data_IF_113546820184
#
_entry.id   IF_113546820184
#
_cell.length_a   1.000
_cell.length_b   1.000
_cell.length_c   1.000
_cell.angle_alpha   90.00
_cell.angle_beta   90.00
_cell.angle_gamma   90.00
#
_symmetry.space_group_name_H-M   'P 1'
#
loop_
_entity.id
_entity.type
_entity.pdbx_description
1 polymer ?
#
# COMPACT_ATOMS: atom_id res chain seq x y z
N UNK A 1 -0.03 -9.42 -11.09
CA UNK A 1 -1.63 -9.48 -11.46
C UNK A 1 -2.09 -10.71 -10.82
N UNK A 2 -2.87 -11.59 -11.24
CA UNK A 2 -3.36 -12.75 -11.27
C UNK A 2 -2.66 -13.56 -10.14
N UNK A 3 -1.20 -14.04 -10.51
CA UNK A 3 -0.45 -14.65 -9.96
C UNK A 3 0.50 -13.96 -8.52
N UNK A 4 0.16 -12.20 -8.16
CA UNK A 4 0.45 -11.89 -7.09
C UNK A 4 -0.57 -11.72 -6.37
N UNK A 5 -1.89 -11.52 -6.63
CA UNK A 5 -2.81 -11.76 -5.88
C UNK A 5 -3.11 -13.28 -5.57
N UNK A 6 -2.73 -13.68 -6.04
CA UNK A 6 -2.67 -15.89 -6.08
C UNK A 6 -1.85 -15.89 -4.23
N UNK A 7 -0.63 -15.41 -4.40
CA UNK A 7 -0.04 -15.30 -3.31
C UNK A 7 -0.16 -13.98 -2.39
N UNK A 8 -0.54 -13.31 -2.37
CA UNK A 8 -1.27 -12.50 -1.03
C UNK A 8 -2.09 -13.48 -0.77
N UNK A 9 -3.19 -14.12 -1.37
CA UNK A 9 -4.34 -14.91 -0.75
C UNK A 9 -3.59 -16.29 -0.02
N UNK A 10 -2.53 -16.74 -0.32
CA UNK A 10 -1.37 -17.81 0.39
C UNK A 10 -1.30 -17.40 1.75
N UNK A 11 -0.40 -15.65 1.36
CA UNK A 11 0.35 -15.51 2.51
C UNK A 11 -1.45 -15.31 3.61
N UNK A 12 -2.56 -14.56 3.53
CA UNK A 12 -3.44 -14.24 4.32
C UNK A 12 -3.87 -15.12 4.74
N UNK A 13 -4.04 -16.64 4.08
CA UNK A 13 -4.49 -18.00 4.46
C UNK A 13 -3.80 -18.50 5.59
N UNK A 14 -2.13 -18.33 5.40
CA UNK A 14 -0.81 -18.55 6.21
C UNK A 14 -1.01 -17.64 7.99
N UNK A 15 -1.46 -16.15 7.47
CA UNK A 15 -1.47 -15.21 8.99
C UNK A 15 -2.57 -15.63 9.75
N UNK A 16 -3.49 -15.93 9.27
CA UNK A 16 -5.18 -16.06 9.66
C UNK A 16 -5.24 -17.36 10.26
N UNK A 17 -4.01 -18.35 10.05
CA UNK A 17 -4.16 -19.42 10.73
C UNK A 17 -3.10 -19.62 11.71
N UNK A 18 -2.30 -18.78 12.21
CA UNK A 18 -1.33 -18.33 13.22
C UNK A 18 -2.23 -17.48 14.41
N UNK A 19 -1.69 -17.88 15.54
CA UNK A 19 -2.25 -16.63 16.66
C UNK A 19 -1.87 -15.25 16.17
N UNK A 20 -2.59 -13.95 16.66
CA UNK A 20 -2.18 -12.62 15.98
C UNK A 20 -2.22 -12.26 17.54
N UNK A 21 -1.56 -11.58 17.76
CA UNK A 21 -0.81 -11.45 19.17
C UNK A 21 -0.51 -10.22 19.33
N UNK A 22 -0.19 -9.07 18.40
CA UNK A 22 -0.03 -7.83 18.81
C UNK A 22 -0.40 -6.99 17.68
N UNK A 23 -0.03 -5.70 17.70
CA UNK A 23 -0.48 -4.69 16.39
C UNK A 23 0.52 -4.69 15.35
N UNK A 24 1.36 -5.18 15.47
CA UNK A 24 2.08 -5.43 14.17
C UNK A 24 1.86 -6.74 13.35
N UNK A 25 1.52 -7.81 14.10
CA UNK A 25 0.99 -9.10 13.45
C UNK A 25 -0.86 -8.19 12.84
N UNK A 26 -1.56 -7.66 13.47
CA UNK A 26 -2.43 -7.09 12.84
C UNK A 26 -2.74 -6.35 11.84
N UNK A 27 -1.70 -5.48 11.79
CA UNK A 27 -0.76 -4.58 10.44
C UNK A 27 -0.35 -4.99 9.07
N UNK A 28 0.21 -6.60 9.48
CA UNK A 28 0.38 -7.38 8.52
C UNK A 28 -0.89 -8.08 7.95
N UNK A 29 -1.59 -8.47 8.74
CA UNK A 29 -2.90 -9.19 7.80
C UNK A 29 -3.67 -8.14 7.33
N UNK A 30 -3.98 -7.04 8.21
CA UNK A 30 -4.39 -5.75 7.21
C UNK A 30 -3.95 -5.19 6.02
N UNK A 31 -2.41 -5.21 5.70
CA UNK A 31 -1.71 -4.76 4.67
C UNK A 31 -1.93 -6.36 3.48
N UNK A 32 -1.91 -7.37 3.55
CA UNK A 32 -1.98 -8.32 2.94
C UNK A 32 -3.67 -8.36 2.45
N UNK A 33 -4.40 -8.25 3.47
CA UNK A 33 -5.88 -8.40 2.88
C UNK A 33 -6.23 -6.93 2.09
N UNK A 34 -5.63 -5.79 2.20
CA UNK A 34 -5.54 -4.89 1.71
C UNK A 34 -5.15 -4.88 0.38
N UNK A 35 -4.44 -5.13 0.30
CA UNK A 35 -3.74 -4.88 -1.11
C UNK A 35 -4.43 -6.55 -2.21
N UNK A 36 -4.71 -7.58 -1.31
CA UNK A 36 -5.62 -8.42 -2.15
C UNK A 36 -7.10 -7.66 -2.59
N UNK A 37 -7.98 -6.99 -2.01
CA UNK A 37 -8.69 -6.53 -2.62
C UNK A 37 -8.69 -5.17 -3.17
N UNK A 38 -7.47 -4.89 -3.15
CA UNK A 38 -7.16 -3.98 -4.49
C UNK A 38 -7.05 -4.76 -5.71
N UNK A 39 -6.16 -5.74 -5.38
CA UNK A 39 -5.88 -6.73 -6.86
C UNK A 39 -7.12 -7.35 -7.18
N UNK A 40 -8.20 -7.51 -6.13
CA UNK A 40 -9.89 -8.07 -6.70
C UNK A 40 -9.95 -9.21 -6.10
N UNK A 41 -9.15 -9.55 -4.86
CA UNK A 41 -10.16 -10.23 -4.41
C UNK A 41 -11.65 -10.44 -3.88
N UNK A 42 -12.26 -11.45 -4.26
CA UNK A 42 -13.52 -11.41 -4.06
C UNK A 42 -13.66 -11.11 -2.26
N UNK A 43 -15.24 -11.57 -2.12
CA UNK A 43 -15.77 -11.09 -0.99
C UNK A 43 -15.44 -12.19 -0.24
N UNK A 44 -16.20 -13.71 -0.77
CA UNK A 44 -15.80 -14.84 -0.34
C UNK A 44 -13.86 -15.28 0.08
N UNK A 45 -13.07 -14.51 -0.75
CA UNK A 45 -11.94 -15.18 -0.46
C UNK A 45 -11.44 -14.24 0.74
N UNK A 46 -12.29 -12.83 1.11
CA UNK A 46 -11.95 -12.60 2.29
C UNK A 46 -12.34 -12.53 3.25
N UNK A 47 -13.55 -13.46 3.20
CA UNK A 47 -14.62 -13.63 3.97
C UNK A 47 -13.82 -13.67 5.72
N UNK A 48 -12.73 -14.72 6.24
CA UNK A 48 -11.81 -14.88 7.26
C UNK A 48 -11.31 -13.62 7.85
N UNK A 49 -10.21 -13.08 7.00
CA UNK A 49 -9.87 -11.81 7.09
C UNK A 49 -10.76 -10.92 7.64
N UNK A 50 -12.29 -10.44 6.74
CA UNK A 50 -13.10 -9.57 7.39
C UNK A 50 -14.13 -9.96 8.82
N UNK A 51 -14.13 -11.16 8.39
CA UNK A 51 -15.07 -11.57 10.04
C UNK A 51 -13.80 -11.65 11.27
N UNK A 52 -12.06 -11.92 11.24
CA UNK A 52 -11.27 -11.52 11.96
C UNK A 52 -11.48 -10.00 12.26
N UNK A 53 -11.46 -9.04 11.22
CA UNK A 53 -11.13 -7.59 11.28
C UNK A 53 -12.31 -6.93 12.45
N UNK A 54 -13.77 -7.53 12.01
CA UNK A 54 -14.64 -7.04 12.50
C UNK A 54 -15.20 -8.21 13.53
N UNK A 55 -14.03 -8.13 14.35
CA UNK A 55 -14.42 -9.52 15.86
C UNK A 55 -13.06 -9.18 16.46
N UNK A 56 -12.49 -10.62 16.63
CA UNK A 56 -11.19 -10.69 17.51
C UNK A 56 -9.89 -9.34 17.19
N UNK A 57 -10.26 -8.91 15.42
CA UNK A 57 -8.92 -7.98 15.37
C UNK A 57 -9.24 -6.81 15.60
N UNK A 58 -10.30 -6.33 16.14
CA UNK A 58 -10.71 -5.15 16.04
C UNK A 58 -9.98 -3.95 17.51
N UNK A 59 -9.80 -4.62 18.06
CA UNK A 59 -9.21 -3.63 19.64
C UNK A 59 -7.59 -3.86 18.97
N UNK A 60 -7.29 -4.42 18.16
CA UNK A 60 -5.41 -4.77 17.75
C UNK A 60 -5.95 -3.45 17.13
N UNK A 61 -5.93 -3.59 15.88
CA UNK A 61 -6.30 -2.55 14.89
C UNK A 61 -6.96 -0.95 15.19
N UNK A 62 -7.67 -0.91 16.16
CA UNK A 62 -7.66 0.37 16.82
C UNK A 62 -6.52 1.33 17.78
N UNK A 63 -5.87 0.25 18.40
CA UNK A 63 -4.82 0.25 18.87
C UNK A 63 -3.72 0.97 17.97
N UNK A 64 -3.45 -0.50 16.75
CA UNK A 64 -2.42 0.18 15.97
C UNK A 64 -2.45 1.55 15.00
N UNK A 65 -3.95 1.58 14.45
CA UNK A 65 -4.14 3.02 14.15
C UNK A 65 -4.38 4.61 14.83
N UNK A 66 -4.41 4.06 16.13
CA UNK A 66 -4.11 4.98 17.00
C UNK A 66 -3.08 5.42 17.37
N UNK A 67 -1.57 5.26 17.28
CA UNK A 67 -0.16 4.87 17.01
C UNK A 67 0.47 4.87 15.30
N UNK A 68 -0.26 4.77 14.27
CA UNK A 68 0.70 5.23 13.44
C UNK A 68 0.98 6.23 12.74
N UNK A 69 2.45 6.39 13.14
CA UNK A 69 2.90 7.39 12.66
C UNK A 69 3.45 7.39 10.81
N UNK A 70 2.79 8.34 9.74
CA UNK A 70 3.89 7.61 8.40
C UNK A 70 4.87 9.00 7.94
N UNK A 71 4.87 9.70 8.64
CA UNK A 71 6.10 10.95 8.76
C UNK A 71 7.54 10.12 8.23
N UNK A 72 7.96 9.49 9.19
CA UNK A 72 9.19 8.16 8.67
C UNK A 72 8.66 7.74 7.31
N UNK A 73 7.66 7.25 6.85
CA UNK A 73 7.59 6.42 5.21
C UNK A 73 7.80 7.57 4.18
N UNK A 74 6.71 8.74 4.86
CA UNK A 74 7.17 9.83 3.84
C UNK A 74 8.49 10.50 3.54
N UNK A 75 8.86 10.85 4.78
CA UNK A 75 10.29 11.00 4.95
C UNK A 75 11.35 10.08 4.08
N UNK A 76 11.51 8.52 3.99
CA UNK A 76 11.98 7.93 3.58
C UNK A 76 11.62 8.43 2.14
N UNK A 77 10.66 8.41 1.58
CA UNK A 77 10.26 8.46 0.30
C UNK A 77 11.35 9.62 -0.40
N UNK A 78 11.20 10.74 -0.02
CA UNK A 78 11.95 12.27 0.10
C UNK A 78 13.13 12.02 0.24
N UNK A 79 13.90 10.88 0.76
CA UNK A 79 15.23 10.76 1.08
C UNK A 79 15.80 10.37 0.13
N UNK A 80 14.69 9.82 -0.71
CA UNK A 80 15.59 8.56 -2.21
C UNK A 80 15.47 9.68 -3.11
N UNK A 81 14.56 10.88 -3.06
CA UNK A 81 15.56 12.01 -4.03
C UNK A 81 16.49 12.63 -3.96
N UNK A 82 17.43 12.42 -3.45
CA UNK A 82 18.32 13.16 -3.04
C UNK A 82 19.98 12.49 -3.93
N UNK A 83 19.45 11.51 -4.69
CA UNK A 83 20.39 10.58 -5.74
C UNK A 83 21.10 9.87 -4.88
N UNK A 84 22.20 8.68 -5.33
CA UNK A 84 22.34 7.86 -5.41
C UNK A 84 22.03 6.35 -4.67
N UNK A 85 20.82 6.29 -4.43
CA UNK A 85 19.97 5.25 -4.19
C UNK A 85 20.20 4.11 -5.10
N UNK A 86 20.06 2.99 -5.06
CA UNK A 86 19.52 1.62 -5.61
C UNK A 86 18.10 1.57 -6.09
N UNK A 87 17.76 1.04 -7.43
CA UNK A 87 16.04 1.24 -7.48
C UNK A 87 15.83 0.35 -6.81
N UNK A 88 16.13 -0.66 -5.97
CA UNK A 88 15.41 -1.46 -4.92
C UNK A 88 15.03 -0.28 -3.58
N UNK A 89 16.00 0.84 -3.00
CA UNK A 89 15.96 1.28 -2.02
C UNK A 89 14.76 2.49 -2.39
N UNK A 90 14.56 2.51 -3.80
CA UNK A 90 13.67 3.53 -4.68
C UNK A 90 11.88 3.01 -4.18
N UNK A 91 12.03 1.51 -4.69
CA UNK A 91 10.79 0.96 -5.05
C UNK A 91 10.12 0.60 -3.48
N UNK A 92 11.49 -0.08 -1.90
CA UNK A 92 11.01 -0.33 -0.91
C UNK A 92 10.36 0.86 -0.22
N UNK A 93 11.23 2.07 0.06
CA UNK A 93 10.08 3.37 -0.08
C UNK A 93 8.81 3.77 -0.33
N UNK A 94 8.47 3.53 -1.80
CA UNK A 94 7.36 3.55 -2.29
C UNK A 94 6.15 2.68 -1.96
N UNK A 95 6.63 1.43 -1.89
CA UNK A 95 5.77 0.04 -1.36
C UNK A 95 5.66 0.22 0.13
N UNK A 96 6.05 0.62 0.93
CA UNK A 96 6.29 0.76 2.69
C UNK A 96 4.84 1.82 2.83
N UNK A 97 5.09 2.73 2.16
CA UNK A 97 3.50 3.96 2.00
C UNK A 97 2.54 3.15 1.58
N UNK A 98 2.72 2.82 0.38
CA UNK A 98 1.44 1.91 -0.51
C UNK A 98 0.85 0.76 0.37
N UNK A 99 1.58 -0.32 1.61
CA UNK A 99 0.82 -1.13 2.12
C UNK A 99 0.33 -0.18 3.04
N UNK A 100 0.62 0.54 3.82
CA UNK A 100 0.16 0.88 4.70
C UNK A 100 -1.43 1.66 4.30
N UNK A 101 -1.36 2.07 3.39
CA UNK A 101 -2.38 2.86 2.28
C UNK A 101 -3.35 1.57 1.98
N UNK A 102 -3.06 0.88 1.56
CA UNK A 102 -3.96 -0.28 1.49
C UNK A 102 -4.36 -1.11 2.66
N UNK A 103 -3.65 -1.13 4.04
CA UNK A 103 -4.45 -1.68 4.95
C UNK A 103 -5.53 -0.27 5.43
N UNK A 104 -5.05 1.10 5.14
CA UNK A 104 -6.11 2.05 5.90
C UNK A 104 -7.44 1.85 4.95
N UNK A 105 -7.44 1.69 3.28
CA UNK A 105 -8.84 1.80 2.70
C UNK A 105 -9.20 0.53 3.11
N UNK A 106 -8.64 -0.74 3.68
CA UNK A 106 -9.27 -2.16 3.64
C UNK A 106 -9.94 -2.33 5.30
N UNK A 107 -9.12 -0.97 5.98
CA UNK A 107 -9.82 -0.87 7.29
C UNK A 107 -10.89 -0.07 7.58
N UNK A 108 -11.23 0.83 6.50
CA UNK A 108 -12.01 1.44 6.63
C UNK A 108 -11.48 3.28 7.09
N UNK A 109 -9.79 3.42 7.25
CA UNK A 109 -9.12 4.34 8.08
C UNK A 109 -8.50 5.38 7.19
N UNK A 110 -9.43 5.28 5.71
CA UNK A 110 -8.98 6.39 4.70
C UNK A 110 -8.66 7.70 5.31
N UNK A 111 -9.07 8.26 5.97
CA UNK A 111 -8.90 9.75 6.83
C UNK A 111 -7.21 9.61 7.55
N UNK A 112 -6.96 8.85 7.79
CA UNK A 112 -5.57 8.83 8.59
C UNK A 112 -4.38 8.85 7.50
N UNK A 113 -4.48 8.28 6.31
CA UNK A 113 -3.36 8.03 5.37
C UNK A 113 -3.35 9.03 4.58
N UNK A 114 -5.10 9.99 4.29
CA UNK A 114 -4.91 10.88 3.05
C UNK A 114 -3.89 11.99 2.91
N UNK A 115 -3.78 12.71 3.76
CA UNK A 115 -2.03 13.16 3.85
C UNK A 115 -0.78 13.09 3.46
N UNK A 116 -0.22 11.84 3.92
CA UNK A 116 0.75 10.94 3.38
C UNK A 116 0.97 10.55 2.14
N UNK A 117 -0.82 9.83 1.90
CA UNK A 117 -0.51 9.80 0.30
C UNK A 117 -0.66 10.75 -0.68
N UNK A 118 -1.01 11.88 -0.67
CA UNK A 118 -1.08 13.84 -1.25
C UNK A 118 0.19 13.61 -1.27
N UNK A 119 0.95 13.82 -0.24
CA UNK A 119 2.78 14.14 -0.15
C UNK A 119 3.31 12.98 -1.10
N UNK A 120 3.17 11.64 -1.13
CA UNK A 120 3.74 10.96 -1.62
C UNK A 120 4.08 11.43 -3.17
N UNK A 121 2.49 11.50 -3.77
CA UNK A 121 2.10 11.77 -5.37
C UNK A 121 2.64 13.13 -5.15
N UNK A 122 2.72 14.32 -4.43
CA UNK A 122 3.48 15.46 -4.59
C UNK A 122 4.74 15.32 -5.11
N UNK A 123 5.88 14.89 -3.98
CA UNK A 123 7.03 14.05 -3.89
C UNK A 123 7.20 13.64 -5.58
N UNK A 124 6.86 12.17 -5.88
CA UNK A 124 6.72 11.48 -7.01
C UNK A 124 7.02 12.40 -8.22
N UNK A 125 5.59 13.34 -8.60
CA UNK A 125 5.59 14.51 -9.11
C UNK A 125 6.88 15.51 -9.41
N UNK A 126 7.65 15.74 -8.15
CA UNK A 126 8.47 16.67 -8.60
C UNK A 126 9.79 16.35 -8.73
N UNK A 127 9.91 14.97 -8.60
CA UNK A 127 11.29 14.18 -8.98
C UNK A 127 11.28 12.69 -9.56
N UNK A 128 10.27 13.07 -10.87
CA UNK A 128 9.46 12.10 -11.74
C UNK A 128 10.47 10.66 -12.32
N UNK A 129 11.79 11.50 -12.47
CA UNK A 129 12.74 10.33 -13.17
C UNK A 129 13.69 9.65 -11.75
N UNK A 130 13.44 10.02 -10.73
CA UNK A 130 14.05 9.12 -9.50
C UNK A 130 13.10 7.93 -9.96
N UNK A 131 11.68 7.61 -9.75
CA UNK A 131 10.66 7.02 -9.89
C UNK A 131 10.67 6.19 -10.90
N UNK A 132 11.08 6.15 -11.68
CA UNK A 132 11.22 5.81 -13.41
C UNK A 132 10.89 4.32 -13.49
N UNK A 133 11.99 3.59 -12.75
CA UNK A 133 12.12 2.74 -12.61
C UNK A 133 10.92 1.74 -12.14
N UNK A 134 9.91 2.29 -11.61
CA UNK A 134 8.61 1.77 -10.92
C UNK A 134 7.76 1.93 -11.95
N UNK A 135 7.61 2.68 -12.77
CA UNK A 135 6.52 2.66 -13.57
C UNK A 135 5.93 1.89 -14.72
N UNK A 136 6.89 0.63 -14.81
CA UNK A 136 6.58 -0.41 -15.59
C UNK A 136 5.46 -1.40 -14.71
N UNK A 137 5.29 -1.51 -13.61
CA UNK A 137 4.63 -1.94 -12.71
C UNK A 137 3.25 -1.17 -11.95
N UNK A 138 3.82 0.16 -11.79
CA UNK A 138 3.09 1.24 -11.52
C UNK A 138 1.39 1.15 -12.87
N UNK A 139 1.87 1.29 -13.96
CA UNK A 139 0.93 1.19 -14.82
C UNK A 139 -0.55 0.09 -14.59
N UNK A 140 -0.11 -1.37 -14.47
CA UNK A 140 -0.71 -2.38 -13.75
C UNK A 140 -1.75 -1.66 -12.54
N UNK A 141 -1.58 -1.03 -11.63
CA UNK A 141 -1.80 -1.39 -10.68
C UNK A 141 -2.69 0.51 -10.08
N UNK A 142 -2.59 0.94 -11.51
CA UNK A 142 -3.42 2.20 -11.41
C UNK A 142 -4.48 1.89 -11.97
N UNK A 143 -4.20 0.86 -13.43
CA UNK A 143 -5.85 0.15 -13.84
C UNK A 143 -6.50 -0.59 -13.10
N UNK A 144 -6.27 -0.76 -11.76
CA UNK A 144 -7.42 -1.60 -10.71
C UNK A 144 -8.38 -0.83 -10.53
N UNK A 145 -9.13 -1.36 -10.43
CA UNK A 145 -10.56 -0.84 -10.55
C UNK A 145 -10.91 0.25 -8.71
N UNK A 146 -10.20 -0.79 -7.78
CA UNK A 146 -9.97 0.23 -6.61
C UNK A 146 -9.11 1.37 -6.05
N UNK A 147 -8.17 1.62 -7.26
CA UNK A 147 -7.30 2.34 -7.51
C UNK A 147 -8.12 3.72 -8.18
N UNK A 148 -9.25 3.12 -8.96
CA UNK A 148 -10.29 4.58 -9.62
C UNK A 148 -11.16 4.74 -8.48
N UNK A 149 -11.30 3.54 -7.82
CA UNK A 149 -12.87 4.43 -6.51
C UNK A 149 -11.93 5.04 -5.70
N UNK A 150 -10.76 4.72 -5.04
CA UNK A 150 -9.90 5.19 -3.76
C UNK A 150 -8.90 6.35 -4.53
N UNK A 151 -9.32 7.18 -5.86
CA UNK A 151 -8.41 8.24 -6.34
C UNK A 151 -7.78 9.32 -5.67
N UNK A 152 -8.41 9.63 -4.71
CA UNK A 152 -7.77 10.60 -3.81
C UNK A 152 -6.77 10.45 -2.62
N UNK A 153 -6.92 8.42 -2.85
CA UNK A 153 -5.48 8.15 -1.67
C UNK A 153 -4.76 7.50 -2.90
N UNK A 154 -4.86 6.55 -3.93
CA UNK A 154 -3.76 6.28 -4.82
C UNK A 154 -3.46 6.74 -6.28
N UNK A 155 -3.60 8.31 -5.96
CA UNK A 155 -2.99 9.10 -7.10
C UNK A 155 -1.53 9.52 -7.13
N UNK A 156 -0.86 8.65 -6.39
CA UNK A 156 0.44 8.88 -6.58
C UNK A 156 0.74 7.27 -7.55
N UNK A 157 0.18 6.45 -7.81
CA UNK A 157 0.24 5.27 -8.58
C UNK A 157 -0.03 5.67 -10.26
N UNK A 158 -0.84 7.17 -10.57
CA UNK A 158 -0.75 7.51 -11.58
C UNK A 158 0.71 8.39 -11.91
N UNK A 159 0.83 9.01 -10.75
CA UNK A 159 2.44 9.72 -10.72
C UNK A 159 3.49 8.98 -11.46
N UNK A 160 3.05 7.25 -10.80
CA UNK A 160 4.25 6.40 -11.49
C UNK A 160 4.41 6.12 -12.36
N UNK A 161 2.86 6.15 -12.71
CA UNK A 161 2.52 5.43 -14.24
C UNK A 161 3.52 6.82 -15.13
N UNK A 162 3.31 7.56 -14.87
CA UNK A 162 3.63 9.04 -15.83
C UNK A 162 5.16 8.80 -15.74
N UNK A 163 5.66 9.13 -14.68
CA UNK A 163 7.00 8.82 -14.43
C UNK A 163 8.35 8.26 -15.55
N UNK A 164 7.14 7.30 -16.02
CA UNK A 164 7.80 6.28 -17.29
C UNK A 164 8.01 7.46 -18.52
N UNK A 165 7.33 8.75 -18.74
CA UNK A 165 7.46 9.21 -19.92
C UNK A 165 8.92 10.14 -19.65
N UNK A 166 9.69 10.36 -18.72
CA UNK A 166 10.58 11.21 -17.84
C UNK A 166 11.91 10.38 -18.05
N UNK A 167 11.72 9.01 -17.72
CA UNK A 167 13.15 7.85 -18.41
C UNK A 167 13.86 7.98 -19.26
N UNK A 168 13.46 8.82 -20.66
CA UNK A 168 13.75 8.96 -21.81
C UNK A 168 14.24 10.01 -22.03
N UNK A 169 14.67 11.03 -21.24
CA UNK A 169 14.62 12.31 -21.66
C UNK A 169 16.29 12.72 -20.84
#
# INVERSE_FOLDING_TARGET
>A
MQRELDVLIEQLDELLSGPILDEDDALEVAIVAGLAARLGAGPSTLADAVAWRDGPGADLLDSMWAQVDLEPLVEAVDAVTGGGRTEEEVEEAVYDVDDVIAAAVWCERAATVRAAARELASIIRGVPDVFASISSIAGAVASTPSVAEHLGLYDYWLALSDAAMYAAS
#
